data_IF_480514806891
#
_entry.id   IF_480514806891
#
_cell.length_a   1.000
_cell.length_b   1.000
_cell.length_c   1.000
_cell.angle_alpha   90.00
_cell.angle_beta   90.00
_cell.angle_gamma   90.00
#
_symmetry.space_group_name_H-M   'P 1'
#
loop_
_entity.id
_entity.type
_entity.pdbx_description
1 polymer ?
#
# COMPACT_ATOMS: atom_id res chain seq x y z
N UNK A 1 27.41 6.66 47.80
CA UNK A 1 27.20 7.77 47.37
C UNK A 1 26.80 7.99 46.03
N UNK A 2 25.25 7.57 45.98
CA UNK A 2 24.41 7.17 44.95
C UNK A 2 23.36 7.97 44.12
N UNK A 3 23.70 8.64 42.74
CA UNK A 3 23.47 9.60 42.02
C UNK A 3 22.17 9.04 41.59
N UNK A 4 20.92 9.67 41.67
CA UNK A 4 19.59 9.66 41.39
C UNK A 4 19.13 9.12 40.15
N UNK A 5 18.57 8.47 39.71
CA UNK A 5 17.54 7.90 38.79
C UNK A 5 16.83 8.98 37.67
N UNK A 6 17.46 9.39 36.34
CA UNK A 6 16.68 10.16 35.29
C UNK A 6 15.25 9.30 34.79
N UNK A 7 14.42 9.18 35.63
CA UNK A 7 13.43 8.97 34.78
C UNK A 7 12.65 10.26 34.04
N UNK A 8 13.37 10.15 32.59
CA UNK A 8 12.87 11.09 31.72
C UNK A 8 11.25 10.62 31.57
N UNK A 9 10.63 11.31 32.40
CA UNK A 9 9.22 11.75 31.70
C UNK A 9 9.09 12.76 30.49
N UNK A 10 8.64 11.97 29.61
CA UNK A 10 8.02 12.26 28.54
C UNK A 10 6.75 13.30 28.32
N UNK A 11 6.92 14.14 28.13
CA UNK A 11 5.38 15.15 28.43
C UNK A 11 4.37 14.36 27.45
N UNK A 12 2.99 14.82 27.89
CA UNK A 12 2.22 14.78 26.81
C UNK A 12 1.53 15.73 26.15
N UNK A 13 2.35 15.75 24.83
CA UNK A 13 1.98 17.31 24.25
C UNK A 13 0.97 16.84 23.04
N UNK A 14 -0.64 16.78 22.94
CA UNK A 14 -1.17 17.05 21.84
C UNK A 14 -2.29 16.03 21.23
N UNK A 15 -2.91 15.15 22.21
CA UNK A 15 -3.69 14.16 21.85
C UNK A 15 -4.72 14.60 20.99
N UNK A 16 -5.44 15.77 20.89
CA UNK A 16 -6.44 16.96 20.41
C UNK A 16 -5.94 17.13 19.49
N UNK A 17 -4.97 17.86 19.07
CA UNK A 17 -4.07 18.05 17.66
C UNK A 17 -3.59 17.17 16.87
N UNK A 18 -3.34 16.16 17.00
CA UNK A 18 -2.61 14.44 16.66
C UNK A 18 -4.35 14.15 15.99
N UNK A 19 -5.80 14.22 17.08
CA UNK A 19 -6.63 13.32 16.15
C UNK A 19 -7.51 13.92 15.22
N UNK A 20 -6.69 15.92 15.31
CA UNK A 20 -7.30 16.45 14.26
C UNK A 20 -6.79 16.34 12.76
N UNK A 21 -5.19 15.85 13.02
CA UNK A 21 -4.63 15.54 11.94
C UNK A 21 -4.93 14.45 11.18
N UNK A 22 -5.18 13.72 12.26
CA UNK A 22 -5.45 12.16 11.97
C UNK A 22 -6.68 12.38 10.84
N UNK A 23 -7.69 13.10 11.43
CA UNK A 23 -9.41 13.52 10.27
C UNK A 23 -8.80 14.07 9.33
N UNK A 24 -8.39 15.24 9.02
CA UNK A 24 -7.72 15.85 8.05
C UNK A 24 -7.05 14.85 7.17
N UNK A 25 -6.27 13.81 7.37
CA UNK A 25 -5.36 12.97 6.54
C UNK A 25 -6.31 12.15 6.01
N UNK A 26 -7.54 11.71 6.70
CA UNK A 26 -8.43 10.60 6.35
C UNK A 26 -9.07 11.51 5.30
N UNK A 27 -9.73 12.83 5.52
CA UNK A 27 -10.11 13.13 4.70
C UNK A 27 -10.03 13.38 3.24
N UNK A 28 -8.23 13.93 3.49
CA UNK A 28 -7.67 14.11 2.04
C UNK A 28 -7.38 13.17 1.31
N UNK A 29 -7.28 11.64 2.06
CA UNK A 29 -6.96 10.18 1.50
C UNK A 29 -8.83 10.08 0.74
N UNK A 30 -10.01 10.63 1.51
CA UNK A 30 -11.29 10.34 1.09
C UNK A 30 -11.40 11.40 -0.43
N UNK A 31 -10.77 12.84 -0.13
CA UNK A 31 -11.54 13.41 -1.40
C UNK A 31 -10.29 12.97 -2.77
N UNK A 32 -8.84 12.72 -2.57
CA UNK A 32 -8.02 11.76 -3.49
C UNK A 32 -8.90 10.49 -4.38
N UNK A 33 -9.79 9.90 -3.25
CA UNK A 33 -10.37 8.55 -3.78
C UNK A 33 -11.97 9.31 -4.50
N UNK A 34 -12.22 10.30 -4.31
CA UNK A 34 -13.44 10.58 -4.70
C UNK A 34 -12.90 11.44 -6.41
N UNK A 35 -11.70 12.08 -6.39
CA UNK A 35 -11.18 13.00 -7.64
C UNK A 35 -10.82 11.65 -8.63
N UNK A 36 -10.31 10.36 -7.97
CA UNK A 36 -9.81 9.22 -8.92
C UNK A 36 -11.18 8.56 -9.28
N UNK A 37 -12.37 8.42 -8.88
CA UNK A 37 -13.41 8.24 -9.01
C UNK A 37 -13.87 9.02 -10.18
N UNK A 38 -14.13 10.20 -9.79
CA UNK A 38 -14.71 11.39 -10.87
C UNK A 38 -14.04 11.05 -12.14
N UNK A 39 -12.53 11.05 -12.16
CA UNK A 39 -11.75 10.59 -13.44
C UNK A 39 -11.88 9.86 -14.11
N UNK A 40 -11.99 8.45 -13.31
CA UNK A 40 -13.18 6.83 -14.04
C UNK A 40 -13.81 7.29 -14.94
N UNK A 41 -15.08 8.03 -13.96
CA UNK A 41 -16.44 8.34 -14.60
C UNK A 41 -16.26 8.87 -16.22
N UNK A 42 -15.78 9.75 -15.77
CA UNK A 42 -14.99 10.94 -17.29
C UNK A 42 -14.46 9.65 -18.04
N UNK A 43 -13.22 9.10 -18.28
CA UNK A 43 -12.75 8.70 -18.60
C UNK A 43 -13.48 7.60 -19.43
N UNK A 44 -14.53 6.98 -18.53
CA UNK A 44 -15.13 5.62 -18.97
C UNK A 44 -14.44 4.17 -18.91
N UNK A 45 -12.98 4.30 -18.14
CA UNK A 45 -12.18 3.60 -17.13
C UNK A 45 -13.02 2.12 -16.87
N UNK A 46 -12.97 0.89 -17.69
CA UNK A 46 -13.35 -0.06 -16.72
C UNK A 46 -12.58 -0.74 -15.32
N UNK A 47 -12.21 0.38 -14.65
CA UNK A 47 -10.90 0.16 -13.24
C UNK A 47 -11.92 1.19 -12.05
N UNK A 48 -11.81 0.06 -10.75
CA UNK A 48 -12.19 0.65 -10.25
C UNK A 48 -11.27 1.70 -9.53
N UNK A 49 -12.36 2.76 -8.96
CA UNK A 49 -11.84 4.85 -8.54
C UNK A 49 -10.67 4.47 -7.56
N UNK A 50 -10.72 3.54 -6.50
CA UNK A 50 -10.03 2.59 -5.63
C UNK A 50 -8.16 2.97 -6.40
N UNK A 51 -8.36 1.77 -7.26
CA UNK A 51 -7.03 1.68 -7.82
C UNK A 51 -6.11 2.77 -8.60
N UNK A 52 -7.01 3.53 -9.32
CA UNK A 52 -6.50 4.89 -9.85
C UNK A 52 -6.28 5.84 -8.53
N UNK A 53 -6.76 5.98 -7.91
CA UNK A 53 -6.39 6.45 -6.74
C UNK A 53 -5.46 6.32 -5.73
N UNK A 54 -4.57 4.72 -6.07
CA UNK A 54 -3.47 4.05 -5.61
C UNK A 54 -2.44 4.88 -6.81
N UNK A 55 -2.63 4.83 -7.82
CA UNK A 55 -1.73 5.03 -8.81
C UNK A 55 -1.55 6.20 -8.78
N UNK A 56 -2.39 7.16 -8.56
CA UNK A 56 -2.82 9.06 -8.42
C UNK A 56 -1.50 9.36 -6.76
N UNK A 57 -1.95 8.83 -6.15
CA UNK A 57 -1.28 8.68 -4.75
C UNK A 57 0.51 8.24 -5.08
N UNK A 58 0.84 6.98 -5.26
CA UNK A 58 2.30 6.69 -5.86
C UNK A 58 2.13 7.98 -7.10
N UNK A 59 1.65 8.43 -8.00
CA UNK A 59 2.69 9.35 -8.38
C UNK A 59 2.64 10.33 -8.10
N UNK A 60 1.51 11.15 -6.90
CA UNK A 60 1.71 12.18 -6.30
C UNK A 60 2.83 12.40 -5.24
N UNK A 61 3.30 10.99 -4.48
CA UNK A 61 4.21 10.53 -4.21
C UNK A 61 6.14 10.51 -4.52
N UNK A 62 6.05 10.31 -5.90
CA UNK A 62 6.38 10.54 -6.39
C UNK A 62 7.42 11.42 -6.60
N UNK A 63 6.74 12.47 -7.34
CA UNK A 63 6.21 13.80 -7.38
C UNK A 63 7.25 14.67 -6.47
N UNK A 64 7.47 14.14 -5.01
CA UNK A 64 7.23 14.67 -4.41
C UNK A 64 6.85 15.58 -3.54
N UNK A 65 5.64 15.98 -3.85
CA UNK A 65 4.27 16.27 -3.65
C UNK A 65 3.94 15.99 -2.08
N UNK A 66 3.90 15.40 -1.78
CA UNK A 66 3.37 14.29 -0.54
C UNK A 66 4.15 13.51 0.56
N UNK A 67 5.02 13.69 1.72
CA UNK A 67 5.93 13.14 2.41
C UNK A 67 4.68 11.62 2.73
N UNK A 68 5.31 10.55 3.15
CA UNK A 68 4.46 9.31 3.76
C UNK A 68 4.34 9.56 4.15
N UNK A 69 4.76 9.63 5.50
CA UNK A 69 4.84 10.38 7.17
C UNK A 69 3.28 10.93 7.21
N UNK A 70 3.18 12.01 6.29
CA UNK A 70 1.46 12.73 6.45
C UNK A 70 0.58 11.39 6.34
N UNK A 71 0.43 11.14 5.37
CA UNK A 71 -0.93 10.19 5.04
C UNK A 71 -0.58 8.30 5.90
N UNK A 72 0.74 8.70 6.89
CA UNK A 72 0.24 6.98 7.28
C UNK A 72 -0.68 7.10 8.26
N UNK A 73 -0.53 8.15 8.81
CA UNK A 73 -1.49 8.15 10.20
C UNK A 73 -2.69 8.19 10.32
N UNK A 74 -3.31 8.94 8.97
CA UNK A 74 -4.86 9.14 8.74
C UNK A 74 -5.21 7.74 8.10
N UNK A 75 -3.87 6.91 7.15
CA UNK A 75 -4.33 5.36 6.68
C UNK A 75 -4.18 4.38 7.77
N UNK A 76 -3.22 4.47 8.69
CA UNK A 76 -3.36 3.54 10.26
C UNK A 76 -4.50 3.45 10.69
N UNK A 77 -5.48 4.84 10.81
CA UNK A 77 -6.61 4.87 11.59
C UNK A 77 -7.72 4.29 10.34
N UNK A 78 -8.22 4.53 9.49
CA UNK A 78 -8.52 3.99 8.59
C UNK A 78 -8.76 2.30 8.48
N UNK A 79 -7.26 1.79 8.17
CA UNK A 79 -6.92 0.09 8.70
C UNK A 79 -7.45 -0.02 9.70
N UNK A 80 -7.52 0.36 11.25
CA UNK A 80 -8.29 0.10 11.97
C UNK A 80 -9.44 -0.63 12.13
N UNK A 81 -10.23 0.20 11.68
CA UNK A 81 -11.67 0.03 11.37
C UNK A 81 -11.95 -1.04 9.92
N UNK A 82 -11.42 -1.09 9.15
CA UNK A 82 -11.33 -2.40 8.28
C UNK A 82 -11.81 -3.06 8.82
N UNK A 83 -11.76 -3.92 10.14
CA UNK A 83 -12.68 -5.30 10.47
C UNK A 83 -14.27 -4.82 10.36
N UNK A 84 -14.58 -3.40 11.05
CA UNK A 84 -15.84 -3.39 10.79
C UNK A 84 -16.43 -3.59 9.35
N UNK A 85 -15.88 -3.06 9.18
CA UNK A 85 -16.31 -3.20 7.37
C UNK A 85 -15.99 -4.60 6.59
N UNK A 86 -15.72 -5.55 7.29
CA UNK A 86 -15.87 -6.72 6.64
C UNK A 86 -16.71 -7.58 7.22
N UNK A 87 -17.21 -7.15 8.71
CA UNK A 87 -18.54 -7.82 9.11
C UNK A 87 -19.64 -7.66 8.31
N UNK A 88 -20.10 -6.57 7.73
CA UNK A 88 -20.84 -6.27 7.00
C UNK A 88 -20.82 -7.17 5.54
N UNK A 89 -19.59 -7.67 5.24
CA UNK A 89 -19.39 -8.05 3.90
C UNK A 89 -19.26 -9.32 3.56
N UNK A 90 -18.58 -9.96 5.09
CA UNK A 90 -18.92 -11.34 5.24
C UNK A 90 -20.07 -11.90 5.64
N UNK A 91 -21.39 -10.85 6.09
CA UNK A 91 -22.59 -11.53 6.19
C UNK A 91 -23.69 -11.45 5.00
N UNK A 92 -23.06 -10.61 3.99
CA UNK A 92 -23.82 -10.51 3.35
C UNK A 92 -23.78 -11.76 1.73
N UNK A 93 -21.77 -12.08 2.01
CA UNK A 93 -21.45 -13.22 1.43
C UNK A 93 -22.02 -14.61 1.93
N UNK A 94 -22.25 -14.63 3.11
CA UNK A 94 -23.28 -15.88 3.28
C UNK A 94 -24.82 -16.15 3.59
N UNK A 95 -25.09 -14.77 3.09
CA UNK A 95 -26.75 -14.73 3.03
C UNK A 95 -26.58 -15.54 1.16
N UNK A 96 -25.78 -15.54 0.47
CA UNK A 96 -25.58 -16.35 -0.80
C UNK A 96 -25.04 -17.17 -0.47
N UNK A 97 -25.02 -17.78 0.72
CA UNK A 97 -24.67 -19.40 0.74
C UNK A 97 -25.22 -20.34 -0.26
N UNK A 98 -26.27 -20.28 -0.55
CA UNK A 98 -27.14 -21.20 -1.47
C UNK A 98 -26.54 -21.08 -3.00
N UNK A 99 -25.31 -20.21 -3.48
CA UNK A 99 -24.58 -20.40 -4.40
C UNK A 99 -22.92 -21.34 -4.34
N UNK A 100 -22.81 -20.83 -2.70
CA UNK A 100 -21.86 -21.38 -2.33
C UNK A 100 -21.89 -23.12 -2.21
N UNK A 101 -22.74 -23.47 -1.74
CA UNK A 101 -23.30 -24.89 -1.28
C UNK A 101 -22.62 -25.83 -2.64
N UNK A 102 -23.14 -24.91 -3.99
CA UNK A 102 -23.13 -25.74 -5.47
C UNK A 102 -21.93 -25.57 -5.87
N UNK A 103 -21.56 -24.25 -6.17
CA UNK A 103 -20.53 -23.67 -6.83
C UNK A 103 -19.02 -23.48 -5.72
N UNK A 104 -19.16 -23.40 -4.58
CA UNK A 104 -18.02 -22.93 -4.08
C UNK A 104 -16.64 -23.74 -4.28
N UNK A 105 -16.37 -25.14 -4.66
CA UNK A 105 -15.03 -25.57 -5.03
C UNK A 105 -14.91 -24.84 -6.02
N UNK A 106 -15.69 -24.54 -7.07
CA UNK A 106 -15.22 -23.86 -8.51
C UNK A 106 -14.88 -22.21 -7.96
N UNK A 107 -14.96 -21.32 -7.20
CA UNK A 107 -14.66 -20.39 -6.72
C UNK A 107 -13.28 -20.69 -5.80
N UNK A 108 -13.13 -21.81 -5.18
CA UNK A 108 -12.23 -22.00 -4.28
C UNK A 108 -10.51 -22.63 -5.39
N UNK A 109 -11.13 -22.99 -6.52
CA UNK A 109 -10.03 -23.19 -7.22
C UNK A 109 -9.88 -22.34 -8.30
N UNK A 110 -10.45 -21.30 -8.60
CA UNK A 110 -10.28 -20.20 -9.25
C UNK A 110 -9.38 -19.00 -8.27
N UNK A 111 -9.27 -18.79 -7.10
CA UNK A 111 -9.27 -18.31 -6.02
C UNK A 111 -7.56 -18.89 -5.98
N UNK A 112 -7.37 -20.17 -5.41
CA UNK A 112 -6.05 -20.57 -5.09
C UNK A 112 -5.60 -20.73 -6.08
N UNK A 113 -5.90 -20.75 -7.83
CA UNK A 113 -5.20 -20.99 -9.06
C UNK A 113 -4.69 -20.05 -9.51
N UNK A 114 -5.63 -18.59 -9.24
CA UNK A 114 -5.23 -17.05 -9.61
C UNK A 114 -4.26 -16.33 -7.92
N UNK A 115 -4.63 -17.05 -7.02
CA UNK A 115 -3.59 -16.80 -6.49
C UNK A 115 -2.33 -17.19 -6.05
N UNK A 116 -1.67 -18.58 -6.79
CA UNK A 116 -0.78 -19.45 -7.37
C UNK A 116 -0.32 -18.30 -8.19
N UNK A 117 -1.11 -18.24 -9.38
CA UNK A 117 -0.57 -17.77 -10.51
C UNK A 117 0.11 -16.11 -10.75
N UNK A 118 -0.55 -16.02 -9.75
CA UNK A 118 0.29 -14.23 -9.40
C UNK A 118 1.14 -14.33 -8.09
N UNK A 119 1.52 -15.33 -7.68
CA UNK A 119 3.05 -15.41 -6.54
C UNK A 119 3.66 -16.13 -7.98
N UNK A 120 3.34 -16.88 -8.60
CA UNK A 120 4.52 -17.23 -10.01
C UNK A 120 4.64 -15.95 -10.69
N UNK A 121 3.88 -15.41 -11.02
CA UNK A 121 4.28 -14.11 -11.81
C UNK A 121 5.13 -13.01 -11.24
N UNK A 122 4.57 -12.83 -9.99
CA UNK A 122 5.46 -11.87 -9.61
C UNK A 122 6.90 -12.81 -8.87
N UNK A 123 7.39 -13.57 -8.55
CA UNK A 123 8.04 -13.74 -8.50
C UNK A 123 9.13 -13.91 -9.23
N UNK A 124 8.71 -14.16 -10.99
CA UNK A 124 9.25 -14.35 -12.17
C UNK A 124 9.61 -12.88 -12.53
N UNK A 125 8.67 -11.31 -12.21
CA UNK A 125 8.74 -10.29 -12.39
C UNK A 125 10.31 -9.65 -11.60
N UNK A 126 10.07 -10.38 -10.09
CA UNK A 126 11.19 -10.07 -9.32
C UNK A 126 12.49 -10.83 -9.53
N UNK A 127 12.49 -12.06 -10.35
CA UNK A 127 13.84 -12.33 -10.75
C UNK A 127 14.82 -11.78 -11.66
N UNK A 128 13.21 -11.29 -12.48
CA UNK A 128 14.30 -10.89 -13.68
C UNK A 128 14.77 -9.07 -13.62
N UNK A 129 14.05 -8.22 -12.40
CA UNK A 129 14.53 -7.02 -11.99
C UNK A 129 16.02 -7.43 -11.76
N UNK A 130 15.92 -8.10 -10.06
CA UNK A 130 17.25 -8.75 -9.58
C UNK A 130 17.85 -8.75 -10.65
N UNK A 131 17.91 -9.81 -11.60
CA UNK A 131 18.89 -10.11 -12.88
C UNK A 131 19.30 -9.11 -13.60
N UNK A 132 18.26 -8.13 -13.78
CA UNK A 132 18.71 -7.01 -14.53
C UNK A 132 20.20 -6.21 -13.88
N UNK A 133 19.69 -5.85 -12.44
CA UNK A 133 20.51 -4.90 -11.49
C UNK A 133 21.67 -5.59 -11.20
N UNK A 134 21.76 -7.39 -11.31
CA UNK A 134 23.18 -7.63 -11.29
C UNK A 134 23.66 -7.58 -11.84
N UNK A 135 23.24 -7.47 -13.64
CA UNK A 135 24.13 -7.14 -14.64
C UNK A 135 24.22 -5.52 -14.51
N UNK A 136 23.60 -4.49 -14.28
CA UNK A 136 24.16 -3.45 -14.16
C UNK A 136 25.45 -3.07 -13.67
N UNK A 137 25.30 -4.01 -12.06
CA UNK A 137 26.13 -3.69 -10.88
C UNK A 137 27.45 -4.45 -11.51
N UNK A 138 27.77 -5.32 -11.80
CA UNK A 138 28.76 -5.75 -12.80
C UNK A 138 29.57 -4.75 -13.85
N UNK A 139 28.68 -4.27 -14.05
CA UNK A 139 29.15 -3.44 -15.62
C UNK A 139 29.97 -1.94 -14.80
N UNK A 140 29.16 -1.14 -13.51
CA UNK A 140 29.45 -0.46 -12.90
C UNK A 140 31.00 -0.81 -11.87
N UNK A 141 30.82 -1.65 -11.30
CA UNK A 141 32.63 -2.47 -11.30
C UNK A 141 33.39 -1.55 -12.28
N UNK A 142 33.19 -2.53 -13.33
CA UNK A 142 34.18 -3.02 -14.56
C UNK A 142 34.53 -1.45 -14.55
N UNK A 143 33.52 -0.19 -15.02
CA UNK A 143 34.59 0.88 -15.40
C UNK A 143 34.71 1.72 -14.42
N UNK A 144 34.37 0.92 -13.33
CA UNK A 144 35.40 2.02 -11.70
C UNK A 144 36.53 1.36 -11.54
N UNK A 145 37.14 -0.03 -12.03
CA UNK A 145 38.50 -0.27 -12.31
C UNK A 145 39.13 0.14 -13.22
N UNK A 146 38.09 0.31 -14.31
CA UNK A 146 39.17 0.93 -15.28
C UNK A 146 39.72 2.26 -15.25
N UNK A 147 39.14 3.16 -14.26
CA UNK A 147 38.96 4.44 -14.28
C UNK A 147 40.63 4.10 -13.09
N UNK A 148 40.76 3.61 -12.30
CA UNK A 148 41.36 2.73 -11.39
C UNK A 148 42.65 2.70 -12.05
N UNK A 149 43.03 2.00 -12.85
CA UNK A 149 44.29 1.94 -13.57
C UNK A 149 44.79 2.99 -14.70
N UNK A 150 43.65 3.73 -15.44
CA UNK A 150 44.46 4.89 -15.79
C UNK A 150 44.95 6.12 -14.86
N UNK A 151 44.79 6.13 -14.04
CA UNK A 151 45.40 6.95 -12.55
C UNK A 151 46.70 6.98 -12.10
#
# INVERSE_FOLDING_TARGET
>A
MTAPNTSARTAPTGGLARAGRIFVQAALLCGLWVAADALVRTAHLPVPGGVVGLVLLLALLFCGGVTPRWVKAGADWLLSDMLLFFIPAAVAAVQYGGLFRADGWRLALVVIGGTLMVMVAVAFAVDQAARLERRLALRRVHHARQARHAA
#
